data_IF_783017652765
#
_entry.id   IF_783017652765
#
_cell.length_a   1.000
_cell.length_b   1.000
_cell.length_c   1.000
_cell.angle_alpha   90.00
_cell.angle_beta   90.00
_cell.angle_gamma   90.00
#
_symmetry.space_group_name_H-M   'P 1'
#
loop_
_entity.id
_entity.type
_entity.pdbx_description
1 polymer ?
#
# COMPACT_ATOMS: atom_id res chain seq x y z
N UNK A 1 12.03 -7.02 5.22
CA UNK A 1 10.80 -5.94 6.08
C UNK A 1 10.85 -4.48 4.83
N UNK A 2 11.91 -4.05 4.59
CA UNK A 2 11.80 -3.07 3.14
C UNK A 2 11.25 -3.53 1.86
N UNK A 3 11.60 -4.56 1.44
CA UNK A 3 10.19 -4.84 0.11
C UNK A 3 9.18 -5.01 0.90
N UNK A 4 8.72 -5.54 1.57
CA UNK A 4 7.43 -5.51 1.95
C UNK A 4 6.82 -3.98 1.95
N UNK A 5 7.47 -2.91 2.76
CA UNK A 5 7.00 -1.76 2.78
C UNK A 5 6.91 -1.19 1.33
N UNK A 6 7.49 -1.72 0.39
CA UNK A 6 7.95 -0.45 -1.08
C UNK A 6 6.44 -1.73 -1.94
N UNK A 7 5.94 -2.68 -1.21
CA UNK A 7 5.11 -3.58 -2.26
C UNK A 7 3.72 -3.00 -1.68
N UNK A 8 3.92 -2.55 -0.10
CA UNK A 8 2.81 -2.02 0.54
C UNK A 8 2.32 -0.80 -0.51
N UNK A 9 3.36 0.22 -0.66
CA UNK A 9 3.19 1.55 -1.23
C UNK A 9 2.89 1.57 -2.60
N UNK A 10 3.59 0.69 -3.42
CA UNK A 10 3.66 0.13 -4.46
C UNK A 10 1.71 -0.20 -4.80
N UNK A 11 1.13 -0.82 -4.16
CA UNK A 11 -0.31 -1.77 -3.72
C UNK A 11 -1.35 -0.74 -3.64
N UNK A 12 -0.80 0.15 -2.78
CA UNK A 12 -1.84 1.50 -2.51
C UNK A 12 -1.76 2.45 -3.45
N UNK A 13 -0.77 3.31 -4.16
CA UNK A 13 -0.73 3.62 -5.55
C UNK A 13 -1.53 2.98 -6.30
N UNK A 14 -1.19 1.62 -7.02
CA UNK A 14 -1.57 1.00 -8.05
C UNK A 14 -3.17 1.23 -8.02
N UNK A 15 -3.88 0.85 -7.00
CA UNK A 15 -5.09 0.36 -6.84
C UNK A 15 -6.06 1.44 -6.83
N UNK A 16 -6.22 2.57 -6.82
CA UNK A 16 -6.86 3.60 -7.23
C UNK A 16 -6.57 3.78 -8.90
N UNK A 17 -5.25 3.58 -9.07
CA UNK A 17 -4.62 4.12 -10.17
C UNK A 17 -5.29 2.64 -11.57
N UNK A 18 -5.33 1.80 -10.84
CA UNK A 18 -5.81 0.77 -11.86
C UNK A 18 -7.50 0.43 -11.86
N UNK A 19 -8.48 1.16 -10.97
CA UNK A 19 -9.48 1.77 -11.35
C UNK A 19 -10.03 2.75 -12.21
N UNK A 20 -9.20 3.80 -11.71
CA UNK A 20 -9.81 4.87 -13.10
C UNK A 20 -9.24 4.44 -14.37
N UNK A 21 -8.01 3.76 -14.28
CA UNK A 21 -7.63 3.10 -16.05
C UNK A 21 -8.58 2.17 -16.35
N UNK A 22 -9.08 1.25 -15.36
CA UNK A 22 -10.15 0.51 -15.94
C UNK A 22 -11.65 1.22 -16.48
N UNK A 23 -11.87 2.13 -15.72
CA UNK A 23 -13.14 2.89 -16.15
C UNK A 23 -12.56 3.32 -17.69
N UNK A 24 -11.41 4.30 -17.33
CA UNK A 24 -10.87 4.76 -19.14
C UNK A 24 -10.90 3.95 -19.95
N UNK A 25 -10.71 2.50 -19.75
CA UNK A 25 -10.92 2.11 -20.77
C UNK A 25 -11.84 1.54 -21.20
N UNK A 26 -12.96 1.83 -20.39
CA UNK A 26 -13.82 0.41 -20.06
C UNK A 26 -15.02 1.77 -21.01
N UNK A 27 -14.76 3.09 -21.09
CA UNK A 27 -15.39 4.23 -21.51
C UNK A 27 -14.84 4.74 -22.90
N UNK A 28 -13.34 4.06 -23.34
CA UNK A 28 -12.83 4.13 -24.53
C UNK A 28 -13.92 3.09 -25.40
N UNK A 29 -14.14 1.82 -25.14
CA UNK A 29 -14.19 1.16 -25.97
C UNK A 29 -16.07 1.68 -26.05
N UNK A 30 -16.95 1.83 -25.83
CA UNK A 30 -17.87 2.06 -25.43
C UNK A 30 -18.62 3.30 -25.85
N UNK A 31 -17.38 4.39 -25.83
CA UNK A 31 -17.82 6.25 -26.14
C UNK A 31 -16.55 6.84 -26.82
N UNK A 32 -16.53 6.11 -27.87
CA UNK A 32 -15.25 6.54 -28.69
C UNK A 32 -15.15 7.36 -29.47
N UNK A 33 -15.93 8.08 -29.24
CA UNK A 33 -16.20 9.91 -29.82
C UNK A 33 -15.91 10.56 -28.80
N UNK A 34 -16.12 10.19 -27.43
CA UNK A 34 -15.21 11.56 -26.44
C UNK A 34 -13.68 10.73 -25.63
N UNK A 35 -13.57 9.52 -25.64
CA UNK A 35 -12.70 8.83 -25.21
C UNK A 35 -11.43 8.32 -25.79
N UNK A 36 -11.50 8.74 -27.31
CA UNK A 36 -10.92 7.47 -28.07
C UNK A 36 -9.05 8.29 -28.14
N UNK A 37 -9.13 9.25 -27.10
CA UNK A 37 -7.86 10.08 -26.95
C UNK A 37 -7.06 9.08 -25.61
N UNK A 38 -7.71 8.00 -25.15
CA UNK A 38 -7.41 6.83 -24.14
C UNK A 38 -5.91 6.09 -24.38
N UNK A 39 -4.95 6.33 -24.21
CA UNK A 39 -3.78 5.17 -24.81
C UNK A 39 -4.06 3.83 -23.96
N UNK A 40 -4.16 2.89 -24.89
CA UNK A 40 -4.24 1.66 -25.19
C UNK A 40 -3.12 0.34 -23.82
N UNK A 41 -2.12 1.37 -23.81
CA UNK A 41 -1.34 1.00 -22.83
C UNK A 41 -1.25 1.26 -21.03
N UNK A 42 -2.66 1.93 -20.53
CA UNK A 42 -3.13 2.00 -19.76
C UNK A 42 -3.39 0.59 -19.12
N UNK A 43 -3.93 -0.41 -19.85
CA UNK A 43 -3.99 -1.33 -19.77
C UNK A 43 -2.72 -1.97 -18.45
N UNK A 44 -1.80 -1.94 -18.65
CA UNK A 44 -1.45 -2.43 -17.76
C UNK A 44 -1.13 -1.98 -15.76
N UNK A 45 -1.56 -0.96 -15.96
CA UNK A 45 -2.75 -0.88 -14.16
C UNK A 45 -3.02 -2.30 -13.77
N UNK A 46 -4.53 -2.27 -14.68
CA UNK A 46 -5.31 -3.14 -13.94
C UNK A 46 -4.68 -4.57 -13.73
N UNK A 47 -3.96 -5.15 -15.37
CA UNK A 47 -3.08 -6.28 -15.24
C UNK A 47 -2.34 -6.25 -14.56
N UNK A 48 -1.47 -5.35 -14.08
CA UNK A 48 -0.36 -5.42 -12.97
C UNK A 48 -0.95 -5.77 -11.29
N UNK A 49 -1.98 -5.23 -11.70
CA UNK A 49 -2.55 -4.94 -10.03
C UNK A 49 -2.38 -6.46 -9.29
N UNK A 50 -2.91 -7.30 -10.40
CA UNK A 50 -2.76 -9.00 -9.48
C UNK A 50 -1.27 -9.17 -9.05
N UNK A 51 -0.19 -9.34 -10.36
CA UNK A 51 0.92 -9.91 -9.87
C UNK A 51 2.30 -8.57 -8.41
N UNK A 52 1.61 -7.32 -8.45
CA UNK A 52 1.32 -7.15 -7.44
C UNK A 52 1.18 -7.33 -6.17
N UNK A 53 -0.35 -7.56 -6.20
CA UNK A 53 -1.34 -8.08 -4.67
C UNK A 53 -0.75 -9.44 -4.89
N UNK A 54 -0.67 -10.50 -5.75
CA UNK A 54 0.20 -11.75 -5.33
C UNK A 54 1.45 -11.85 -4.54
N UNK A 55 2.45 -11.08 -5.15
CA UNK A 55 3.62 -10.40 -4.12
C UNK A 55 3.33 -9.68 -2.74
N UNK A 56 2.52 -9.02 -2.58
CA UNK A 56 2.05 -8.71 -1.17
C UNK A 56 1.66 -9.25 -0.47
N UNK A 57 0.68 -10.30 -1.07
CA UNK A 57 0.29 -11.45 0.27
C UNK A 57 1.56 -12.56 0.40
N UNK A 58 2.58 -12.93 -0.83
CA UNK A 58 3.37 -13.32 -0.60
C UNK A 58 4.61 -12.61 0.83
N UNK A 59 4.97 -11.43 0.64
CA UNK A 59 6.35 -11.16 1.26
C UNK A 59 5.87 -10.14 2.66
N UNK A 60 4.68 -9.21 2.24
CA UNK A 60 3.86 -7.81 3.12
C UNK A 60 3.31 -8.43 4.34
N UNK A 61 2.38 -9.64 4.00
CA UNK A 61 1.25 -10.31 4.71
C UNK A 61 2.26 -11.27 5.85
N UNK A 62 3.32 -11.30 5.63
CA UNK A 62 4.35 -11.77 6.75
C UNK A 62 4.84 -10.72 7.76
N UNK A 63 4.51 -10.02 7.25
CA UNK A 63 5.46 -8.58 8.27
C UNK A 63 4.93 -8.29 9.51
N UNK A 64 5.37 -8.50 10.68
CA UNK A 64 4.81 -8.17 12.51
C UNK A 64 5.77 -7.52 13.32
N UNK A 65 5.31 -6.93 13.96
CA UNK A 65 5.62 -6.44 15.13
C UNK A 65 6.28 -7.57 15.84
N UNK A 66 8.20 -7.52 16.31
CA UNK A 66 8.89 -8.37 17.02
C UNK A 66 8.41 -8.64 18.30
N UNK A 67 7.73 -7.47 19.08
CA UNK A 67 7.43 -7.21 20.51
C UNK A 67 6.03 -7.79 20.71
N UNK A 68 5.03 -7.67 20.07
CA UNK A 68 3.45 -8.13 20.36
C UNK A 68 3.28 -8.70 19.07
N UNK A 69 4.07 -9.22 18.00
CA UNK A 69 3.28 -9.82 16.71
C UNK A 69 2.10 -9.05 16.07
N UNK A 70 1.63 -7.85 16.09
CA UNK A 70 0.96 -7.45 15.09
C UNK A 70 1.18 -6.90 14.07
N UNK A 71 0.49 -7.34 12.65
CA UNK A 71 0.88 -7.44 11.48
C UNK A 71 1.23 -5.76 11.38
N UNK A 72 1.50 -5.59 10.45
CA UNK A 72 2.19 -3.84 10.33
C UNK A 72 1.52 -3.62 9.37
N UNK A 73 1.35 -4.10 8.29
CA UNK A 73 1.08 -3.30 6.98
C UNK A 73 -0.89 -4.08 6.74
N UNK A 74 -1.50 -4.08 7.34
CA UNK A 74 -2.67 -4.50 7.45
C UNK A 74 -3.53 -3.28 7.48
N UNK A 75 -4.68 -2.66 6.93
CA UNK A 75 -5.29 -1.26 7.52
C UNK A 75 -5.94 -2.04 8.41
N UNK A 76 -6.36 -0.97 9.87
CA UNK A 76 -7.01 -1.33 10.95
C UNK A 76 -7.71 -0.09 11.12
N UNK A 77 -9.12 -0.05 11.95
CA UNK A 77 -9.99 1.49 11.73
C UNK A 77 -8.76 1.41 13.42
N UNK A 78 -7.82 0.87 14.12
CA UNK A 78 -7.98 1.11 15.50
C UNK A 78 -6.56 1.74 15.70
N UNK A 79 -6.38 2.75 16.22
CA UNK A 79 -5.51 3.40 16.76
C UNK A 79 -5.20 3.02 18.28
N UNK A 80 -4.70 2.44 18.74
CA UNK A 80 -4.39 1.77 20.42
C UNK A 80 -3.35 2.43 21.35
N UNK A 81 -2.32 2.86 20.34
CA UNK A 81 -1.66 4.49 20.67
C UNK A 81 -1.53 5.21 20.23
N UNK A 82 -1.74 6.33 20.87
CA UNK A 82 -2.00 7.54 20.31
C UNK A 82 -0.31 8.36 19.73
N UNK A 83 0.73 7.85 19.97
CA UNK A 83 2.33 7.84 19.77
C UNK A 83 2.90 7.48 18.62
N UNK A 84 1.63 6.95 18.05
CA UNK A 84 1.97 5.88 16.12
C UNK A 84 1.67 6.47 15.35
N UNK A 85 2.53 7.05 14.82
CA UNK A 85 2.48 7.75 13.37
C UNK A 85 1.46 7.31 12.65
N UNK A 86 0.59 8.56 12.52
CA UNK A 86 -0.79 7.76 11.88
C UNK A 86 -1.06 9.44 10.68
N UNK A 87 -2.06 9.34 9.44
CA UNK A 87 -2.45 10.26 8.80
C UNK A 87 -3.86 10.09 8.68
N UNK A 88 -4.54 11.19 9.20
CA UNK A 88 -5.58 11.35 8.72
C UNK A 88 -6.05 10.90 7.53
N UNK A 89 -7.21 10.13 7.67
CA UNK A 89 -7.67 9.46 5.80
C UNK A 89 -6.80 8.24 5.57
N UNK A 90 -5.91 8.12 5.60
CA UNK A 90 -4.68 7.51 4.76
C UNK A 90 -4.06 6.36 6.04
N UNK A 91 -4.60 7.06 6.87
CA UNK A 91 -4.35 5.78 7.80
C UNK A 91 -2.76 5.60 8.60
N UNK A 92 -2.48 4.74 9.34
CA UNK A 92 -0.89 4.30 9.82
C UNK A 92 -0.33 3.59 9.01
N UNK A 93 -0.72 2.76 7.72
CA UNK A 93 -0.02 1.74 7.42
C UNK A 93 1.30 2.90 6.67
N UNK A 94 0.70 3.90 5.69
CA UNK A 94 1.91 4.63 4.99
C UNK A 94 2.95 5.60 5.86
N UNK A 95 2.51 6.02 7.28
CA UNK A 95 3.40 6.72 7.87
C UNK A 95 4.86 5.77 8.39
N UNK A 96 4.13 4.39 8.75
CA UNK A 96 5.31 2.93 8.77
C UNK A 96 6.05 2.28 8.04
N UNK A 97 5.24 2.65 6.61
CA UNK A 97 6.32 2.16 5.71
C UNK A 97 7.37 3.35 5.31
N UNK A 98 6.61 4.55 4.94
CA UNK A 98 7.76 5.97 5.00
C UNK A 98 9.07 5.82 6.20
N UNK A 99 8.70 5.83 7.42
CA UNK A 99 9.49 5.44 8.59
C UNK A 99 10.54 4.27 8.52
N UNK A 100 10.37 3.38 8.12
CA UNK A 100 10.36 2.00 7.81
C UNK A 100 11.82 2.29 6.41
N UNK A 101 11.33 2.43 5.57
CA UNK A 101 12.22 3.06 4.97
C UNK A 101 13.30 3.81 4.71
N UNK A 102 12.97 5.45 4.73
CA UNK A 102 13.97 6.13 5.34
C UNK A 102 14.64 6.51 6.56
N UNK A 103 13.89 6.12 7.77
CA UNK A 103 14.55 5.79 9.06
C UNK A 103 15.11 4.87 9.96
N UNK A 104 14.87 3.60 8.89
CA UNK A 104 15.14 2.29 9.10
C UNK A 104 14.38 2.49 10.97
N UNK A 105 13.45 2.95 11.51
CA UNK A 105 12.35 2.96 12.43
C UNK A 105 11.16 2.86 12.06
N UNK A 106 10.33 1.99 13.15
CA UNK A 106 8.74 3.10 13.58
C UNK A 106 8.34 2.52 14.84
N UNK A 107 6.81 3.05 15.47
CA UNK A 107 6.58 2.77 16.26
C UNK A 107 5.37 1.92 15.77
N UNK A 108 4.90 1.14 16.31
CA UNK A 108 3.65 0.02 16.32
C UNK A 108 2.57 1.01 16.79
N UNK A 109 1.89 0.35 16.20
CA UNK A 109 -0.31 1.13 16.24
C UNK A 109 -0.37 0.51 17.64
N UNK A 110 -0.29 -0.72 18.24
CA UNK A 110 -0.44 -1.69 19.39
C UNK A 110 -0.08 -1.44 20.36
N UNK A 111 1.12 -1.89 20.63
CA UNK A 111 2.16 -1.68 21.86
C UNK A 111 3.17 -0.34 22.23
N UNK A 112 2.94 0.08 20.88
CA UNK A 112 3.41 2.08 21.09
C UNK A 112 4.93 1.87 20.88
N UNK A 113 5.67 0.33 20.74
CA UNK A 113 7.18 0.17 21.09
C UNK A 113 7.93 0.80 19.66
N UNK A 114 8.91 1.34 19.84
CA UNK A 114 9.78 1.72 18.70
C UNK A 114 10.43 0.64 18.29
N UNK A 115 10.66 0.13 17.43
CA UNK A 115 11.09 -0.55 17.08
C UNK A 115 12.29 -0.16 15.63
N UNK A 116 13.76 -0.54 16.26
CA UNK A 116 14.65 -0.44 15.16
C UNK A 116 14.83 -1.80 14.31
N UNK A 117 14.50 -1.23 12.74
CA UNK A 117 15.25 -2.26 11.71
C UNK A 117 16.70 -2.71 11.52
N UNK A 118 17.43 -4.13 12.38
CA UNK A 118 18.78 -3.90 11.66
C UNK A 118 19.12 -4.13 10.58
N UNK A 119 19.97 -3.33 10.10
CA UNK A 119 20.68 -3.73 8.41
C UNK A 119 20.07 -4.73 7.44
#
# INVERSE_FOLDING_TARGET
>A
MAVAAILTLTLMAFFPIAIISGILLFCSSELPIYFGWVPKWLILFPLGLPVIGIAYLIWAVKGSCRVCGQKLYYPRMCLKNSKAHHITGLGYVIPVCIHMLLFKWFRCTYCGTPVRLKE
#
